data_IF_101411090627
#
_entry.id   IF_101411090627
#
_cell.length_a   1.000
_cell.length_b   1.000
_cell.length_c   1.000
_cell.angle_alpha   90.00
_cell.angle_beta   90.00
_cell.angle_gamma   90.00
#
_symmetry.space_group_name_H-M   'P 1'
#
loop_
_entity.id
_entity.type
_entity.pdbx_description
1 polymer ?
#
# COMPACT_ATOMS: atom_id res chain seq x y z
N UNK A 1 -10.22 -9.91 -12.22
CA UNK A 1 -11.14 -9.27 -10.81
C UNK A 1 -9.19 -9.23 -9.90
N UNK A 2 -9.92 -8.15 -9.36
CA UNK A 2 -9.13 -7.63 -7.94
C UNK A 2 -9.10 -8.73 -6.92
N UNK A 3 -7.94 -9.15 -6.34
CA UNK A 3 -8.28 -9.69 -4.82
C UNK A 3 -7.71 -8.76 -3.61
N UNK A 4 -8.52 -8.70 -2.74
CA UNK A 4 -8.18 -8.34 -1.40
C UNK A 4 -7.47 -9.03 -0.91
N UNK A 5 -6.15 -8.82 -0.10
CA UNK A 5 -5.66 -10.32 0.69
C UNK A 5 -6.60 -10.09 1.98
N UNK A 6 -7.25 -11.13 2.56
CA UNK A 6 -7.40 -10.68 3.89
C UNK A 6 -7.05 -12.00 4.45
N UNK A 7 -5.85 -11.78 5.45
CA UNK A 7 -4.70 -12.06 6.36
C UNK A 7 -5.14 -12.24 7.77
N UNK A 8 -6.68 -12.11 8.09
CA UNK A 8 -6.94 -11.35 9.50
C UNK A 8 -6.78 -9.72 10.16
N UNK A 9 -6.23 -9.39 9.38
CA UNK A 9 -6.24 -7.92 9.90
C UNK A 9 -6.07 -7.10 8.64
N UNK A 10 -6.21 -5.76 8.79
CA UNK A 10 -6.29 -4.72 7.83
C UNK A 10 -7.34 -3.87 8.03
N UNK A 11 -7.52 -2.91 7.23
CA UNK A 11 -9.00 -2.03 7.29
C UNK A 11 -9.68 -2.76 5.98
N UNK A 12 -10.14 -3.97 5.96
CA UNK A 12 -10.61 -4.52 4.49
C UNK A 12 -11.77 -4.06 4.54
N UNK A 13 -13.25 -3.65 5.42
CA UNK A 13 -14.07 -3.35 5.20
C UNK A 13 -14.14 -1.94 4.27
N UNK A 14 -13.26 -0.91 5.07
CA UNK A 14 -12.92 0.44 4.23
C UNK A 14 -12.11 0.26 2.51
N UNK A 15 -11.44 -0.47 2.33
CA UNK A 15 -11.06 -0.81 1.09
C UNK A 15 -11.78 -1.41 0.56
N UNK A 16 -13.27 -2.28 1.05
CA UNK A 16 -14.10 -3.20 -0.15
C UNK A 16 -15.06 -1.92 -0.15
N UNK A 17 -15.28 -0.79 1.36
CA UNK A 17 -16.28 0.08 0.48
C UNK A 17 -15.27 1.13 -1.02
N UNK A 18 -14.63 1.13 -0.44
CA UNK A 18 -13.78 2.14 -1.33
C UNK A 18 -13.80 1.30 -3.02
N UNK A 19 -13.99 0.61 -3.21
CA UNK A 19 -13.79 -0.40 -3.88
C UNK A 19 -14.98 -0.40 -4.95
N UNK A 20 -16.03 -0.74 -3.81
CA UNK A 20 -17.30 -0.95 -4.45
C UNK A 20 -17.82 0.56 -5.33
N UNK A 21 -17.49 1.34 -4.22
CA UNK A 21 -17.75 3.29 -4.57
C UNK A 21 -16.69 3.54 -5.95
N UNK A 22 -15.85 2.52 -6.27
CA UNK A 22 -15.43 3.21 -7.75
C UNK A 22 -15.90 1.93 -8.90
N UNK A 23 -17.04 0.98 -8.29
CA UNK A 23 -17.05 0.44 -9.21
C UNK A 23 -16.23 -0.94 -9.84
N UNK A 24 -15.48 -0.93 -9.10
CA UNK A 24 -14.62 -2.13 -8.86
C UNK A 24 -15.07 -3.54 -8.81
N UNK A 25 -15.17 -5.00 -9.48
CA UNK A 25 -14.96 -6.35 -9.18
C UNK A 25 -14.02 -6.95 -8.50
N UNK A 26 -14.27 -7.26 -7.38
CA UNK A 26 -13.04 -7.82 -6.29
C UNK A 26 -13.75 -8.73 -5.48
N UNK A 27 -12.86 -9.59 -5.06
CA UNK A 27 -13.02 -10.42 -3.88
C UNK A 27 -12.32 -10.54 -2.96
N UNK A 28 -13.10 -10.48 -1.37
CA UNK A 28 -11.88 -10.72 -0.15
C UNK A 28 -11.75 -12.01 -0.20
N UNK A 29 -10.77 -12.71 0.16
CA UNK A 29 -10.30 -13.88 0.19
C UNK A 29 -8.87 -13.90 0.79
N UNK A 30 -8.69 -14.81 1.22
CA UNK A 30 -7.18 -15.66 2.07
C UNK A 30 -7.04 -17.21 0.96
N UNK A 31 -7.85 -17.43 0.18
CA UNK A 31 -7.68 -18.13 -0.81
C UNK A 31 -6.38 -18.36 -1.78
N UNK A 32 -5.27 -19.04 -1.69
CA UNK A 32 -3.73 -18.85 -2.54
C UNK A 32 -4.41 -19.60 -3.93
N UNK A 33 -5.62 -20.03 -4.19
CA UNK A 33 -5.64 -20.29 -5.28
C UNK A 33 -6.22 -18.85 -6.11
N UNK A 34 -7.43 -18.28 -5.54
CA UNK A 34 -7.77 -17.10 -5.80
C UNK A 34 -6.91 -15.90 -6.13
N UNK A 35 -5.75 -15.83 -4.84
CA UNK A 35 -4.66 -15.12 -5.17
C UNK A 35 -3.59 -15.21 -6.28
N UNK A 36 -3.21 -16.96 -6.74
CA UNK A 36 -2.91 -17.01 -8.00
C UNK A 36 -2.93 -16.43 -9.46
N UNK A 37 -5.12 -16.48 -9.01
CA UNK A 37 -5.53 -16.63 -10.71
C UNK A 37 -5.86 -14.80 -10.73
N UNK A 38 -5.03 -13.92 -9.51
CA UNK A 38 -5.81 -12.82 -9.62
C UNK A 38 -5.52 -11.87 -11.08
N UNK A 39 -6.17 -10.69 -11.22
CA UNK A 39 -5.80 -10.09 -12.49
C UNK A 39 -4.80 -8.72 -11.70
N UNK A 40 -5.14 -8.56 -10.26
CA UNK A 40 -4.36 -7.54 -9.66
C UNK A 40 -5.04 -8.18 -8.14
N UNK A 41 -3.67 -7.16 -7.22
CA UNK A 41 -3.74 -7.89 -5.96
C UNK A 41 -3.80 -6.46 -4.82
N UNK A 42 -4.71 -6.52 -3.90
CA UNK A 42 -4.33 -5.12 -2.94
C UNK A 42 -3.93 -5.77 -1.41
N UNK A 43 -2.75 -5.68 -0.72
CA UNK A 43 -2.69 -6.20 0.40
C UNK A 43 -3.21 -4.76 1.41
N UNK A 44 -3.80 -4.38 1.94
CA UNK A 44 -4.34 -3.02 3.17
C UNK A 44 -3.18 -4.31 4.59
N UNK A 45 -3.06 -3.20 5.13
CA UNK A 45 -2.39 -3.79 6.91
C UNK A 45 -2.73 -2.60 7.39
N UNK A 46 -2.43 -2.78 9.04
CA UNK A 46 -2.48 -1.95 10.23
C UNK A 46 -2.01 -3.00 11.57
N UNK A 47 -1.29 -2.39 11.92
CA UNK A 47 -0.32 -2.92 13.45
C UNK A 47 0.70 -3.15 13.18
N UNK A 48 1.42 -3.78 13.45
CA UNK A 48 3.16 -4.27 13.46
C UNK A 48 3.90 -4.87 12.58
N UNK A 49 4.46 -4.44 11.93
CA UNK A 49 5.34 -5.59 10.82
C UNK A 49 5.18 -7.23 11.45
N UNK A 50 5.92 -7.36 12.79
CA UNK A 50 6.08 -8.67 12.80
C UNK A 50 4.59 -9.88 13.21
N UNK A 51 3.39 -9.07 13.30
CA UNK A 51 1.81 -9.48 14.02
C UNK A 51 1.61 -9.54 12.47
N UNK A 52 1.59 -8.42 11.16
CA UNK A 52 1.55 -8.67 10.13
C UNK A 52 2.31 -9.82 8.94
N UNK A 53 3.42 -10.02 9.13
CA UNK A 53 3.85 -10.94 8.83
C UNK A 53 3.85 -12.43 9.08
N UNK A 54 3.40 -12.68 10.81
CA UNK A 54 3.44 -14.17 11.19
C UNK A 54 1.51 -14.14 10.52
N UNK A 55 0.85 -12.81 10.50
CA UNK A 55 -0.56 -13.73 9.84
C UNK A 55 -0.74 -14.30 8.88
N UNK A 56 0.34 -13.03 7.86
CA UNK A 56 0.63 -13.41 6.39
C UNK A 56 0.96 -15.00 6.21
N UNK A 57 1.98 -15.84 6.80
CA UNK A 57 2.48 -16.67 7.45
C UNK A 57 1.46 -17.91 7.67
N UNK A 58 0.76 -17.57 8.72
CA UNK A 58 -0.24 -18.03 9.21
C UNK A 58 -1.55 -18.48 8.44
N UNK A 59 -2.16 -17.74 7.20
CA UNK A 59 -2.89 -17.47 6.45
C UNK A 59 -2.09 -18.45 4.79
N UNK A 60 -0.95 -18.65 4.96
CA UNK A 60 -0.07 -19.03 3.52
C UNK A 60 -0.42 -18.26 2.66
N UNK A 61 -0.58 -16.96 2.84
CA UNK A 61 -0.50 -16.08 1.77
C UNK A 61 0.90 -15.77 1.32
N UNK A 62 1.80 -15.77 1.44
CA UNK A 62 3.25 -14.89 1.52
C UNK A 62 3.56 -15.24 -0.09
N UNK A 63 3.51 -17.02 -0.48
CA UNK A 63 3.87 -17.52 -1.67
C UNK A 63 3.34 -16.99 -2.79
N UNK A 64 1.42 -17.47 -2.58
CA UNK A 64 0.95 -16.69 -3.64
C UNK A 64 1.33 -15.37 -3.67
N UNK A 65 0.79 -14.29 -3.04
CA UNK A 65 1.65 -12.89 -2.98
C UNK A 65 2.65 -12.44 -3.96
N UNK A 66 3.97 -12.98 -3.28
CA UNK A 66 5.46 -12.79 -3.82
C UNK A 66 5.14 -13.61 -5.26
N UNK A 67 4.58 -14.73 -5.27
CA UNK A 67 4.48 -14.88 -6.93
C UNK A 67 4.08 -14.39 -7.44
N UNK A 68 2.78 -13.85 -7.26
CA UNK A 68 1.90 -13.19 -8.35
C UNK A 68 2.65 -11.90 -8.74
N UNK A 69 3.68 -11.29 -7.58
CA UNK A 69 4.16 -9.87 -8.14
C UNK A 69 5.22 -10.04 -8.84
N UNK A 70 5.64 -11.06 -8.78
CA UNK A 70 7.01 -11.76 -9.54
C UNK A 70 6.46 -11.79 -11.03
N UNK A 71 5.21 -12.68 -11.17
CA UNK A 71 4.20 -12.72 -12.75
C UNK A 71 4.18 -11.39 -13.51
N UNK A 72 4.51 -10.00 -12.56
CA UNK A 72 3.83 -8.89 -13.14
C UNK A 72 2.92 -8.58 -12.90
N UNK A 73 1.66 -9.16 -11.97
CA UNK A 73 0.39 -8.99 -11.33
C UNK A 73 0.29 -7.53 -10.77
N UNK A 74 -0.53 -6.35 -11.19
CA UNK A 74 -0.60 -5.21 -10.45
C UNK A 74 -0.91 -5.43 -9.24
N UNK A 75 -0.12 -4.85 -7.70
CA UNK A 75 -0.01 -4.46 -6.52
C UNK A 75 -0.22 -3.63 -6.10
N UNK A 76 -1.18 -3.18 -4.87
CA UNK A 76 -1.34 -2.17 -4.24
C UNK A 76 -0.53 -2.32 -3.12
N UNK A 77 -0.07 -1.93 -2.33
CA UNK A 77 0.08 -2.25 -0.74
C UNK A 77 0.03 -0.53 -0.20
N UNK A 78 -1.11 -0.78 0.64
CA UNK A 78 -1.45 -0.15 1.77
C UNK A 78 -0.73 0.18 3.04
N UNK A 79 -0.04 0.50 3.75
CA UNK A 79 -0.06 1.50 4.84
C UNK A 79 1.68 0.02 5.70
N UNK A 80 1.01 -0.80 5.68
CA UNK A 80 1.76 -2.49 6.57
C UNK A 80 1.67 -3.00 4.87
N UNK A 81 1.06 -2.96 4.14
CA UNK A 81 1.24 -3.33 3.03
C UNK A 81 2.25 -3.05 1.81
N UNK A 82 2.52 -1.72 2.36
CA UNK A 82 3.93 -1.14 2.13
C UNK A 82 5.26 -1.61 2.42
N UNK A 83 4.65 -1.60 3.84
CA UNK A 83 6.16 -1.43 4.89
C UNK A 83 6.94 -3.33 4.71
N UNK A 84 5.77 -4.12 4.65
CA UNK A 84 6.09 -5.68 3.94
C UNK A 84 6.87 -5.57 2.92
N UNK A 85 7.06 -5.05 1.65
CA UNK A 85 7.68 -5.22 0.71
C UNK A 85 8.62 -5.34 1.35
N UNK A 86 9.83 -4.48 1.67
CA UNK A 86 11.39 -4.20 2.14
C UNK A 86 11.63 -5.74 3.05
N UNK A 87 13.23 -5.69 2.70
CA UNK A 87 13.32 -6.86 3.21
C UNK A 87 13.82 -7.36 4.80
N UNK A 88 13.19 -5.79 5.37
CA UNK A 88 13.27 -5.68 6.86
C UNK A 88 12.11 -5.08 7.85
N UNK A 89 11.71 -4.78 8.68
CA UNK A 89 11.75 -3.57 9.84
C UNK A 89 12.19 -3.47 11.13
N UNK A 90 12.66 -2.60 11.31
CA UNK A 90 13.18 -2.78 12.59
C UNK A 90 12.07 -2.41 13.90
N UNK A 91 11.11 -2.46 13.54
CA UNK A 91 9.89 -2.58 14.48
C UNK A 91 10.15 -4.36 15.14
N UNK A 92 10.02 -4.26 16.77
CA UNK A 92 10.12 -5.42 16.97
C UNK A 92 11.06 -6.58 16.98
N UNK A 93 12.27 -5.38 17.29
CA UNK A 93 13.55 -6.33 17.19
C UNK A 93 14.10 -6.89 15.91
N UNK A 94 13.54 -6.21 14.65
CA UNK A 94 14.03 -7.18 13.66
C UNK A 94 13.03 -7.80 12.91
N UNK A 95 12.36 -7.48 11.91
CA UNK A 95 11.12 -9.03 11.65
C UNK A 95 11.44 -8.79 10.11
N UNK A 96 12.12 -9.50 9.65
CA UNK A 96 12.11 -10.35 8.23
C UNK A 96 10.45 -10.01 7.42
N UNK A 97 10.80 -9.34 6.65
CA UNK A 97 9.53 -9.28 5.17
C UNK A 97 9.66 -9.75 4.14
N UNK A 98 8.17 -9.17 3.11
CA UNK A 98 8.68 -10.21 2.01
C UNK A 98 10.04 -10.03 1.23
N UNK A 99 10.79 -9.00 1.09
CA UNK A 99 11.99 -9.29 0.49
C UNK A 99 11.93 -8.41 -1.27
N UNK A 100 10.54 -7.93 -1.43
CA UNK A 100 10.43 -7.86 -2.93
C UNK A 100 10.52 -6.14 -3.06
N UNK A 101 11.34 -5.62 -2.24
CA UNK A 101 11.65 -4.29 -2.50
C UNK A 101 13.29 -3.69 -1.64
N UNK A 102 14.37 -3.86 -2.21
CA UNK A 102 15.43 -3.72 -1.37
C UNK A 102 15.28 -2.00 -0.54
N UNK A 103 15.78 -2.51 0.79
CA UNK A 103 15.37 -1.40 1.70
C UNK A 103 14.94 -1.75 3.07
N UNK A 104 14.86 -0.92 4.13
CA UNK A 104 14.42 -1.36 5.20
C UNK A 104 13.27 -0.68 5.69
N UNK A 105 12.65 -0.67 6.85
CA UNK A 105 11.92 0.11 7.49
C UNK A 105 12.17 0.60 9.12
N UNK A 106 11.74 1.86 9.05
CA UNK A 106 12.81 2.15 9.99
C UNK A 106 11.34 2.96 11.38
N UNK A 107 11.97 3.56 12.25
CA UNK A 107 10.98 4.19 13.03
C UNK A 107 11.38 5.76 13.24
N UNK A 108 10.25 6.28 13.31
CA UNK A 108 10.37 7.65 13.01
C UNK A 108 11.30 8.46 14.31
N UNK A 109 12.15 9.28 14.44
CA UNK A 109 13.03 9.76 15.91
C UNK A 109 12.52 10.16 16.46
N UNK A 110 13.05 10.12 17.76
CA UNK A 110 12.17 10.83 19.02
C UNK A 110 11.92 12.23 19.61
N UNK A 111 12.33 12.86 18.32
CA UNK A 111 12.55 14.24 18.19
C UNK A 111 10.73 14.62 18.03
N UNK A 112 9.79 14.12 17.64
CA UNK A 112 8.87 14.51 17.39
C UNK A 112 7.39 13.45 17.73
N UNK A 113 5.79 13.66 17.53
CA UNK A 113 5.36 13.02 18.20
C UNK A 113 4.98 11.93 17.38
N UNK A 114 4.95 10.44 18.01
CA UNK A 114 4.54 8.81 17.19
C UNK A 114 4.02 8.51 17.89
N UNK A 115 2.83 8.15 17.04
CA UNK A 115 2.41 7.50 15.61
C UNK A 115 2.69 9.33 15.38
N UNK A 116 2.84 9.26 13.99
CA UNK A 116 2.11 10.59 12.95
C UNK A 116 0.81 10.25 12.57
N UNK A 117 0.16 11.17 13.06
CA UNK A 117 -1.67 10.75 12.38
C UNK A 117 -1.95 11.83 12.26
N UNK A 118 -3.27 11.66 11.37
CA UNK A 118 -3.65 12.74 10.61
C UNK A 118 -3.46 12.73 9.23
N UNK A 119 -4.01 14.20 8.87
CA UNK A 119 -3.92 14.15 7.18
C UNK A 119 -2.80 15.08 7.12
N UNK A 120 -2.26 14.79 5.78
CA UNK A 120 -0.65 15.17 5.60
C UNK A 120 -0.43 15.61 4.02
N UNK A 121 0.11 16.64 3.85
CA UNK A 121 0.36 16.51 2.64
C UNK A 121 0.92 15.61 1.65
N UNK A 122 1.13 15.27 0.59
CA UNK A 122 1.64 13.97 -0.36
C UNK A 122 2.52 14.41 -1.47
N UNK A 123 3.70 14.70 -1.81
CA UNK A 123 4.50 15.52 -2.48
C UNK A 123 4.96 14.78 -3.32
N UNK A 124 4.13 14.68 -4.86
CA UNK A 124 4.62 13.63 -5.99
C UNK A 124 5.70 14.14 -6.33
N UNK A 125 7.04 13.35 -6.37
CA UNK A 125 8.30 13.26 -6.89
C UNK A 125 8.43 13.11 -8.19
N UNK A 126 7.58 12.05 -8.97
CA UNK A 126 7.31 11.34 -9.96
C UNK A 126 6.46 11.22 -10.57
N UNK A 127 5.59 11.57 -12.15
CA UNK A 127 4.80 10.86 -12.86
C UNK A 127 4.24 9.21 -12.29
N UNK A 128 3.32 8.78 -11.89
CA UNK A 128 2.38 7.85 -12.16
C UNK A 128 1.19 7.45 -12.43
N UNK A 129 0.98 6.43 -12.96
CA UNK A 129 -0.36 6.20 -13.35
C UNK A 129 -1.37 6.14 -11.95
N UNK A 130 -0.78 6.07 -10.61
CA UNK A 130 -1.73 5.98 -9.56
C UNK A 130 -1.89 6.94 -8.71
N UNK A 131 -1.39 8.20 -9.32
CA UNK A 131 -0.91 9.13 -8.73
C UNK A 131 -2.19 10.46 -10.04
N UNK A 132 -1.97 10.08 -10.66
CA UNK A 132 -3.17 10.74 -12.32
C UNK A 132 -4.67 11.24 -11.62
N UNK A 133 -4.68 12.62 -12.05
CA UNK A 133 -5.69 13.70 -11.80
C UNK A 133 -5.61 13.77 -10.01
N UNK A 134 -4.69 13.58 -9.73
CA UNK A 134 -4.28 13.83 -8.34
C UNK A 134 -3.28 15.82 -7.49
N UNK A 135 -4.06 16.45 -7.56
CA UNK A 135 -3.24 17.28 -7.44
C UNK A 135 -2.08 17.57 -6.69
N UNK A 136 -0.93 18.16 -6.94
CA UNK A 136 0.31 18.14 -5.94
C UNK A 136 -0.03 18.75 -4.77
N UNK A 137 1.07 17.87 -3.55
CA UNK A 137 0.17 17.94 -1.94
C UNK A 137 -0.98 18.38 -1.85
N UNK A 138 -1.61 17.26 -1.98
CA UNK A 138 -3.17 16.47 -1.56
C UNK A 138 -2.83 16.11 -0.68
N UNK A 139 -3.61 16.63 0.68
CA UNK A 139 -3.87 15.83 1.88
C UNK A 139 -4.33 14.74 1.80
N UNK A 140 -3.67 13.60 2.56
CA UNK A 140 -3.69 12.27 3.08
C UNK A 140 -4.17 11.50 4.28
N UNK A 141 -4.57 10.65 4.56
CA UNK A 141 -4.72 10.35 5.75
C UNK A 141 -3.51 9.34 6.45
N UNK A 142 -2.89 9.66 6.98
CA UNK A 142 -1.92 8.72 7.63
C UNK A 142 -2.02 8.57 9.09
N UNK A 143 -1.40 7.15 9.59
CA UNK A 143 -1.47 6.84 11.04
C UNK A 143 -0.18 5.64 11.05
N UNK A 144 1.19 5.84 11.41
CA UNK A 144 1.82 4.97 11.32
C UNK A 144 3.38 5.36 12.20
N UNK A 145 4.09 4.68 12.70
CA UNK A 145 5.48 5.08 14.03
C UNK A 145 6.49 4.91 13.08
N UNK A 146 6.72 3.77 12.12
CA UNK A 146 7.58 3.55 11.54
C UNK A 146 7.37 3.73 9.88
N UNK A 147 8.71 4.15 8.84
CA UNK A 147 7.99 4.29 7.16
C UNK A 147 9.59 3.44 6.84
N UNK A 148 9.49 3.93 4.99
CA UNK A 148 9.99 2.81 4.60
C UNK A 148 11.80 3.70 3.39
N UNK A 149 12.51 3.25 4.06
CA UNK A 149 13.87 3.96 3.42
C UNK A 149 14.51 2.67 2.14
N UNK A 150 13.88 3.41 1.26
CA UNK A 150 14.44 1.97 -0.36
C UNK A 150 15.92 2.70 -0.85
N UNK A 151 16.74 1.78 -0.64
CA UNK A 151 17.92 1.44 -0.95
C UNK A 151 18.25 2.28 -2.58
N UNK A 152 16.91 1.85 -3.57
CA UNK A 152 16.77 2.30 -5.08
C UNK A 152 15.65 3.64 -5.05
N UNK A 153 16.38 4.97 -5.15
CA UNK A 153 15.56 5.66 -5.40
C UNK A 153 15.05 6.31 -6.02
N UNK A 154 15.21 6.08 -7.51
CA UNK A 154 14.11 5.60 -8.35
C UNK A 154 12.49 5.03 -8.44
N UNK A 155 12.45 3.99 -6.87
CA UNK A 155 11.06 3.77 -6.80
C UNK A 155 10.47 4.66 -6.10
N UNK A 156 11.19 5.92 -5.02
CA UNK A 156 10.38 7.06 -4.91
C UNK A 156 9.49 7.89 -5.48
N UNK A 157 8.37 7.67 -5.51
CA UNK A 157 7.08 8.32 -6.23
C UNK A 157 6.55 9.21 -5.39
N UNK A 158 6.60 9.29 -4.17
CA UNK A 158 6.24 10.49 -3.28
C UNK A 158 6.64 10.52 -1.60
N UNK A 159 6.92 11.65 -1.69
CA UNK A 159 7.48 12.34 -0.05
C UNK A 159 6.25 13.00 0.47
N UNK A 160 6.24 12.81 2.61
CA UNK A 160 5.60 13.74 2.61
C UNK A 160 6.93 14.54 4.02
N UNK A 161 6.56 15.65 4.27
CA UNK A 161 7.13 16.42 5.48
C UNK A 161 6.41 15.96 6.95
N UNK A 162 7.15 15.58 7.35
CA UNK A 162 7.08 15.36 9.02
C UNK A 162 8.41 15.64 10.02
N UNK A 163 8.67 16.92 9.85
CA UNK A 163 10.14 17.43 10.69
C UNK A 163 11.11 17.30 9.66
N UNK A 164 11.15 16.17 8.95
CA UNK A 164 12.26 15.48 7.76
C UNK A 164 11.11 14.99 6.27
N UNK A 165 11.58 14.90 5.45
CA UNK A 165 10.70 14.26 4.32
C UNK A 165 10.92 12.85 4.82
N UNK A 166 10.14 12.13 4.71
CA UNK A 166 9.83 10.16 4.72
C UNK A 166 9.00 9.82 3.20
N UNK A 167 9.18 9.00 3.34
CA UNK A 167 8.93 8.04 1.79
C UNK A 167 7.25 7.50 1.71
N UNK A 168 5.81 8.54 1.20
CA UNK A 168 5.00 8.19 1.10
C UNK A 168 4.29 7.11 0.38
N UNK A 169 4.89 7.40 -0.80
CA UNK A 169 4.55 5.99 -1.72
C UNK A 169 5.64 5.99 -2.39
N UNK A 170 5.69 4.55 -2.74
CA UNK A 170 7.20 4.06 -3.95
C UNK A 170 6.05 3.24 -5.07
N UNK A 171 6.68 3.10 -6.51
CA UNK A 171 6.31 1.91 -7.61
C UNK A 171 7.71 1.20 -7.76
N UNK A 172 7.33 0.35 -8.71
CA UNK A 172 8.34 -0.33 -9.27
C UNK A 172 7.67 -1.12 -10.50
N UNK A 173 7.59 -1.14 -11.33
CA UNK A 173 7.01 -2.02 -12.35
C UNK A 173 5.46 -1.92 -11.93
N UNK A 174 4.55 -3.25 -11.84
CA UNK A 174 3.72 -3.30 -11.43
C UNK A 174 3.13 -2.90 -9.88
N UNK A 175 4.00 -2.89 -9.15
CA UNK A 175 4.21 -2.58 -7.44
C UNK A 175 3.95 -1.25 -7.49
N UNK A 176 2.70 -0.67 -6.68
CA UNK A 176 1.97 0.23 -6.02
C UNK A 176 1.84 0.15 -4.27
N UNK A 177 2.57 1.26 -3.87
CA UNK A 177 2.25 0.99 -2.15
C UNK A 177 2.59 2.55 -1.71
N UNK A 178 1.42 2.50 -0.93
CA UNK A 178 1.22 4.05 0.31
C UNK A 178 1.34 3.94 1.59
N UNK A 179 2.05 4.92 1.99
CA UNK A 179 2.16 4.65 3.89
C UNK A 179 0.91 5.42 4.49
N UNK A 180 0.10 6.18 3.36
CA UNK A 180 -1.17 6.43 3.63
C UNK A 180 -2.07 5.37 3.54
N UNK A 181 -3.30 5.79 4.04
CA UNK A 181 -4.48 5.62 3.87
C UNK A 181 -5.50 5.85 2.59
N UNK A 182 -5.57 5.36 1.66
CA UNK A 182 -6.52 5.84 0.22
C UNK A 182 -8.35 5.68 0.72
N UNK A 183 -8.29 4.75 1.43
CA UNK A 183 -9.42 4.31 1.89
C UNK A 183 -9.93 5.19 2.78
N UNK A 184 -9.10 6.23 3.72
CA UNK A 184 -9.41 7.29 4.29
C UNK A 184 -9.41 8.54 3.88
N UNK A 185 -9.30 8.49 2.85
CA UNK A 185 -8.28 10.17 2.04
C UNK A 185 -9.61 10.59 1.59
N UNK A 186 -10.54 10.44 1.53
CA UNK A 186 -11.99 11.58 0.81
C UNK A 186 -12.04 10.95 -0.70
N UNK A 187 -12.09 12.29 -1.44
CA UNK A 187 -12.12 12.40 -2.84
C UNK A 187 -11.41 11.55 -3.51
N UNK A 188 -9.41 12.11 -3.29
CA UNK A 188 -8.37 11.73 -3.36
C UNK A 188 -7.89 10.42 -3.16
N UNK A 189 -8.54 9.65 -2.59
CA UNK A 189 -7.92 8.55 -2.06
C UNK A 189 -8.88 7.67 -3.21
N UNK A 190 -10.21 7.86 -3.42
CA UNK A 190 -11.23 7.45 -4.45
C UNK A 190 -11.00 7.48 -5.81
N UNK A 191 -10.00 8.53 -5.96
CA UNK A 191 -9.02 8.81 -7.06
C UNK A 191 -8.53 7.63 -7.16
N UNK A 192 -7.58 7.69 -6.86
CA UNK A 192 -6.19 6.67 -6.56
C UNK A 192 -6.76 4.90 -6.47
N UNK A 193 -7.89 4.83 -6.27
CA UNK A 193 -8.38 3.60 -5.96
C UNK A 193 -8.86 3.77 -7.80
N UNK A 194 -9.36 4.66 -8.04
CA UNK A 194 -10.13 4.49 -9.85
C UNK A 194 -8.68 4.00 -10.94
N UNK A 195 -7.88 5.00 -10.23
CA UNK A 195 -7.02 4.74 -10.97
C UNK A 195 -6.03 3.17 -11.02
N UNK A 196 -5.99 2.71 -9.92
CA UNK A 196 -5.61 1.18 -9.70
C UNK A 196 -6.35 0.34 -10.52
N UNK A 197 -7.89 0.74 -10.37
CA UNK A 197 -8.98 -0.24 -11.14
C UNK A 197 -8.60 0.08 -12.61
N UNK A 198 -8.09 1.10 -13.23
CA UNK A 198 -7.73 1.19 -14.76
C UNK A 198 -6.18 0.43 -14.95
N UNK A 199 -5.51 0.57 -14.20
CA UNK A 199 -4.15 0.31 -14.06
C UNK A 199 -4.44 -1.69 -14.31
N UNK A 200 -5.36 -1.78 -13.42
CA UNK A 200 -5.32 -3.46 -13.71
C UNK A 200 -6.15 -3.54 -13.95
N UNK A 201 -7.00 -3.14 -15.21
CA UNK A 201 -7.41 -3.48 -17.02
C UNK A 201 -9.34 -3.49 -16.59
N UNK A 202 -9.43 -3.05 -15.49
CA UNK A 202 -11.42 -2.41 -15.65
C UNK A 202 -11.28 -1.39 -15.40
N UNK A 203 -12.77 -1.37 -15.97
CA UNK A 203 -12.95 0.36 -16.19
C UNK A 203 -14.27 0.24 -14.53
N UNK A 204 -13.49 1.65 -14.24
CA UNK A 204 -14.40 2.44 -12.81
C UNK A 204 -15.60 2.93 -13.62
N UNK A 205 -16.64 2.80 -12.61
CA UNK A 205 -18.22 3.25 -12.96
C UNK A 205 -18.28 4.54 -13.07
N UNK A 206 -17.20 5.43 -12.56
CA UNK A 206 -17.48 6.59 -12.18
C UNK A 206 -16.41 6.95 -12.59
N UNK A 207 -16.46 8.31 -13.57
CA UNK A 207 -15.39 9.09 -13.53
C UNK A 207 -15.24 10.12 -12.73
N UNK A 208 -14.71 9.78 -11.89
CA UNK A 208 -13.89 11.34 -10.75
C UNK A 208 -13.24 12.00 -11.43
N UNK A 209 -14.03 13.49 -12.03
CA UNK A 209 -12.93 14.49 -12.70
C UNK A 209 -12.64 15.37 -11.50
#
# INVERSE_FOLDING_TARGET
MIVVVDYGAGNIHSVARALTRVGATFVVTSEATAIAKAKSIILPGVGAAADTMRSLRQADVVDPVVTAIARGIPYLGICMGLQVLFERSEENEETQCLGVLPGTVVRFPMDRAVPHMGWNQVHQTTSTPLMNGIVQDTNFYFVHSYYAIPTVKDHIVATTDYGSPFVSAVQRDNIFATQFHPEKSGDAGLRLYANFVRFSGQRPSQSFT
#
